data_IF_580593557840
#
_entry.id   IF_580593557840
#
_cell.length_a   1.000
_cell.length_b   1.000
_cell.length_c   1.000
_cell.angle_alpha   90.00
_cell.angle_beta   90.00
_cell.angle_gamma   90.00
#
_symmetry.space_group_name_H-M   'P 1'
#
loop_
_entity.id
_entity.type
_entity.pdbx_description
1 polymer ?
#
# COMPACT_ATOMS: atom_id res chain seq x y z
N UNK A 1 11.31 7.73 -27.58
CA UNK A 1 11.48 8.49 -26.52
C UNK A 1 10.86 8.06 -25.28
N UNK A 2 12.08 7.54 -24.79
CA UNK A 2 12.20 6.96 -23.70
C UNK A 2 11.75 7.73 -22.53
N UNK A 3 10.67 7.29 -22.24
CA UNK A 3 9.79 7.55 -20.91
C UNK A 3 10.52 7.03 -20.00
N UNK A 4 11.66 8.03 -18.58
CA UNK A 4 12.45 7.74 -17.48
C UNK A 4 11.42 7.12 -16.47
N UNK A 5 10.89 5.82 -15.84
CA UNK A 5 10.51 5.62 -15.01
C UNK A 5 11.38 5.95 -13.79
N UNK A 6 11.49 6.40 -12.95
CA UNK A 6 12.14 6.41 -11.14
C UNK A 6 11.62 5.89 -10.46
N UNK A 7 11.50 4.61 -9.49
CA UNK A 7 11.24 4.16 -8.32
C UNK A 7 11.78 4.52 -7.17
N UNK A 8 11.27 5.77 -6.15
CA UNK A 8 12.31 6.02 -4.86
C UNK A 8 11.48 4.86 -3.89
N UNK A 9 12.56 4.31 -3.60
CA UNK A 9 12.20 3.25 -2.22
C UNK A 9 12.71 3.90 -1.05
N UNK A 10 12.23 3.65 -0.27
CA UNK A 10 13.50 3.15 1.33
C UNK A 10 14.37 1.86 0.68
N UNK A 11 15.42 2.31 1.40
CA UNK A 11 16.49 0.85 1.11
C UNK A 11 15.90 -0.35 1.67
N UNK A 12 16.20 -1.70 0.77
CA UNK A 12 15.52 -2.60 0.66
C UNK A 12 15.48 -3.51 -0.51
N UNK A 13 15.29 -4.62 -0.21
CA UNK A 13 15.51 -5.68 -1.69
C UNK A 13 13.81 -5.66 -2.72
N UNK A 14 14.28 -4.86 -3.72
CA UNK A 14 13.19 -4.55 -4.88
C UNK A 14 13.90 -5.25 -6.52
N UNK A 15 13.43 -6.20 -6.63
CA UNK A 15 13.48 -6.55 -7.91
C UNK A 15 11.93 -6.95 -8.81
N UNK A 16 11.57 -5.87 -9.94
CA UNK A 16 11.58 -6.52 -11.33
C UNK A 16 10.85 -5.27 -12.31
N UNK A 17 11.63 -4.96 -13.38
CA UNK A 17 11.23 -3.97 -14.28
C UNK A 17 11.20 -2.76 -14.41
N UNK A 18 12.21 -1.67 -13.40
CA UNK A 18 12.08 -0.94 -13.14
C UNK A 18 13.52 0.02 -12.32
N UNK A 19 14.05 1.17 -13.20
CA UNK A 19 15.28 1.77 -11.97
C UNK A 19 14.63 2.02 -11.25
N UNK A 20 15.25 1.32 -9.72
CA UNK A 20 15.10 1.55 -8.33
C UNK A 20 16.03 2.42 -7.87
N UNK A 21 15.48 4.02 -7.51
CA UNK A 21 16.65 4.76 -6.51
C UNK A 21 16.72 4.56 -5.52
N UNK A 22 17.26 4.72 -4.59
CA UNK A 22 17.11 4.47 -2.63
C UNK A 22 17.45 5.69 -2.53
N UNK A 23 16.29 6.51 -1.64
CA UNK A 23 16.73 7.86 -0.82
C UNK A 23 16.70 7.69 0.25
N UNK A 24 16.60 8.62 1.07
CA UNK A 24 16.73 8.72 2.95
C UNK A 24 15.44 8.83 3.00
N UNK A 25 14.59 8.20 3.69
CA UNK A 25 13.46 7.94 4.42
C UNK A 25 13.40 8.91 5.22
N UNK A 26 12.43 10.12 5.00
CA UNK A 26 12.50 11.44 5.92
C UNK A 26 12.22 11.53 7.07
N UNK A 27 11.60 9.73 7.24
CA UNK A 27 10.86 9.59 8.84
C UNK A 27 10.61 8.53 8.60
N UNK A 28 10.69 7.65 9.85
CA UNK A 28 9.25 5.89 10.06
C UNK A 28 8.42 6.33 10.50
N UNK A 29 7.95 5.18 11.15
CA UNK A 29 6.85 5.01 11.72
C UNK A 29 7.17 4.75 13.50
N UNK A 30 6.86 5.87 14.67
CA UNK A 30 7.23 6.00 15.41
C UNK A 30 8.09 7.14 15.61
N UNK A 31 8.71 7.18 14.52
CA UNK A 31 9.79 8.29 14.90
C UNK A 31 9.48 9.52 15.48
N UNK A 32 10.27 10.64 15.74
CA UNK A 32 9.82 11.93 16.02
C UNK A 32 9.65 12.70 15.06
N UNK A 33 8.63 14.19 14.77
CA UNK A 33 8.45 15.12 13.33
C UNK A 33 10.06 15.70 13.78
N UNK A 34 10.61 15.49 14.64
CA UNK A 34 12.03 16.47 14.32
C UNK A 34 12.68 15.87 13.28
N UNK A 35 12.72 14.37 13.22
CA UNK A 35 13.97 13.45 12.18
C UNK A 35 13.40 14.02 10.92
N UNK A 36 12.18 14.70 10.52
CA UNK A 36 11.32 14.36 9.24
C UNK A 36 12.31 15.50 9.07
N UNK A 37 12.40 16.77 9.68
CA UNK A 37 12.81 18.21 9.46
C UNK A 37 14.44 18.08 8.77
N UNK A 38 15.07 16.89 9.70
CA UNK A 38 16.66 16.83 9.78
C UNK A 38 16.95 15.98 8.39
N UNK A 39 15.95 14.96 7.80
CA UNK A 39 16.35 14.20 6.97
C UNK A 39 15.83 14.47 5.74
N UNK A 40 14.79 16.09 5.88
CA UNK A 40 13.98 15.98 4.60
C UNK A 40 15.44 16.53 3.54
N UNK A 41 16.78 17.89 3.85
CA UNK A 41 17.00 18.43 2.61
C UNK A 41 17.95 17.10 2.15
N UNK A 42 19.22 16.06 2.87
CA UNK A 42 19.45 15.15 2.45
C UNK A 42 18.74 14.32 1.46
N UNK A 43 17.41 14.12 2.11
CA UNK A 43 16.47 13.06 0.54
C UNK A 43 16.28 13.88 -0.54
N UNK A 44 16.19 15.01 -0.61
CA UNK A 44 15.75 16.04 -1.40
C UNK A 44 17.08 16.26 -2.46
N UNK A 45 18.17 16.13 -2.11
CA UNK A 45 19.85 16.40 -2.48
C UNK A 45 20.02 14.90 -3.40
N UNK A 46 19.69 13.73 -2.81
CA UNK A 46 19.51 12.58 -2.95
C UNK A 46 18.53 12.49 -4.33
N UNK A 47 17.15 13.36 -4.17
CA UNK A 47 16.05 13.20 -5.08
C UNK A 47 16.78 13.65 -6.63
N UNK A 48 17.55 14.73 -6.47
CA UNK A 48 17.97 15.28 -7.58
C UNK A 48 18.91 14.78 -9.12
N UNK A 49 19.62 13.88 -8.18
CA UNK A 49 19.95 12.72 -10.21
C UNK A 49 18.60 11.88 -10.42
N UNK A 50 18.11 11.34 -9.00
CA UNK A 50 17.33 10.28 -9.51
C UNK A 50 15.86 10.91 -10.81
N UNK A 51 15.37 12.09 -10.43
CA UNK A 51 14.42 12.24 -11.15
C UNK A 51 14.42 13.37 -12.25
N UNK A 52 16.24 13.57 -12.71
CA UNK A 52 16.54 14.13 -13.18
C UNK A 52 16.41 13.95 -15.25
N UNK A 53 15.39 14.66 -15.80
CA UNK A 53 15.14 14.02 -16.97
C UNK A 53 14.03 13.70 -16.95
N UNK A 54 13.09 13.03 -15.69
CA UNK A 54 11.59 12.55 -15.70
C UNK A 54 10.82 14.18 -16.37
N UNK A 55 10.17 13.35 -17.06
CA UNK A 55 9.18 14.25 -17.69
C UNK A 55 7.70 14.56 -16.80
N UNK A 56 7.14 13.60 -16.18
CA UNK A 56 6.35 12.63 -15.16
C UNK A 56 6.75 12.08 -14.19
N UNK A 57 6.28 12.95 -12.75
CA UNK A 57 6.81 12.63 -11.40
C UNK A 57 5.29 11.91 -10.74
N UNK A 58 5.10 10.41 -10.70
CA UNK A 58 4.35 9.95 -9.90
C UNK A 58 4.24 9.14 -8.13
N UNK A 59 3.63 10.14 -7.58
CA UNK A 59 4.01 9.78 -6.29
C UNK A 59 2.74 9.22 -5.54
N UNK A 60 2.86 8.05 -5.16
CA UNK A 60 2.02 6.91 -4.31
C UNK A 60 1.55 7.36 -2.77
N UNK A 61 1.72 8.24 -2.34
CA UNK A 61 1.45 9.16 -0.98
C UNK A 61 2.35 8.78 0.19
N UNK A 62 3.28 8.13 0.28
CA UNK A 62 4.15 7.96 1.16
C UNK A 62 4.97 9.56 1.40
N UNK A 63 5.57 9.54 2.40
CA UNK A 63 6.42 10.95 3.04
C UNK A 63 7.54 10.42 2.60
N UNK A 64 8.30 9.35 1.89
CA UNK A 64 9.42 9.26 1.43
C UNK A 64 9.28 9.83 -0.27
N UNK A 65 7.81 9.92 -0.69
CA UNK A 65 7.74 10.63 -2.06
C UNK A 65 7.83 12.32 -2.09
N UNK A 66 7.91 12.67 -1.13
CA UNK A 66 7.40 14.08 -0.81
C UNK A 66 8.75 14.89 -1.25
N UNK A 67 10.31 14.66 -1.13
CA UNK A 67 11.32 15.04 -1.73
C UNK A 67 11.74 14.83 -3.57
N UNK A 68 11.09 13.85 -3.86
CA UNK A 68 11.19 13.28 -5.07
C UNK A 68 9.93 14.07 -6.08
N UNK A 69 9.06 14.42 -5.57
CA UNK A 69 7.70 14.69 -6.07
C UNK A 69 8.24 16.33 -6.20
N UNK A 70 8.62 17.04 -5.05
CA UNK A 70 9.35 18.12 -5.14
C UNK A 70 10.00 18.84 -6.20
N UNK A 71 11.39 18.14 -5.78
CA UNK A 71 12.33 18.42 -7.24
C UNK A 71 11.93 18.06 -8.91
N UNK A 72 11.27 16.86 -8.87
CA UNK A 72 10.19 17.05 -10.07
C UNK A 72 10.06 17.74 -10.74
N UNK A 73 8.70 18.22 -9.55
CA UNK A 73 8.07 19.84 -9.76
C UNK A 73 9.28 21.02 -10.40
N UNK A 74 10.08 21.29 -9.38
CA UNK A 74 10.89 22.19 -9.46
C UNK A 74 11.74 21.78 -10.99
N UNK A 75 11.99 21.07 -11.67
CA UNK A 75 12.81 20.27 -12.62
C UNK A 75 11.96 20.28 -13.66
N UNK A 76 10.52 21.20 -13.53
CA UNK A 76 9.43 21.09 -14.28
C UNK A 76 8.85 20.55 -15.01
N UNK A 77 8.62 19.03 -14.08
CA UNK A 77 8.18 17.81 -14.94
C UNK A 77 6.72 17.82 -14.33
N UNK A 78 5.78 17.50 -15.12
CA UNK A 78 4.25 17.50 -14.68
C UNK A 78 4.34 16.41 -13.03
N UNK A 79 3.62 16.68 -12.08
CA UNK A 79 3.17 15.61 -11.15
C UNK A 79 1.89 15.41 -10.88
N UNK A 80 1.90 14.16 -10.93
CA UNK A 80 0.74 13.16 -10.63
C UNK A 80 0.69 12.68 -9.26
N UNK A 81 -0.25 12.42 -7.97
CA UNK A 81 -0.53 12.09 -6.86
C UNK A 81 -1.53 10.83 -6.91
N UNK A 82 -1.20 10.13 -6.60
CA UNK A 82 -2.09 8.49 -6.45
C UNK A 82 -2.49 8.47 -5.05
N UNK A 83 -3.70 9.05 -4.39
CA UNK A 83 -3.85 8.91 -3.27
C UNK A 83 -4.12 6.91 -2.81
N UNK A 84 -4.17 6.93 -1.78
CA UNK A 84 -4.41 5.22 -1.64
C UNK A 84 -5.77 5.11 -1.40
N UNK A 85 -5.83 3.44 -1.47
CA UNK A 85 -7.54 3.02 -1.35
C UNK A 85 -7.84 3.12 -0.19
N UNK A 86 -7.28 3.13 0.73
CA UNK A 86 -7.90 2.65 2.21
C UNK A 86 -7.92 4.15 2.86
N UNK A 87 -7.43 5.17 2.80
CA UNK A 87 -7.81 6.85 3.11
C UNK A 87 -9.08 7.64 2.55
N UNK A 88 -10.01 7.43 3.10
CA UNK A 88 -11.54 7.51 2.83
C UNK A 88 -11.70 9.22 4.12
N UNK A 89 -11.13 8.90 4.95
CA UNK A 89 -11.32 9.77 6.46
C UNK A 89 -10.84 10.97 6.56
N UNK A 90 -9.23 10.37 5.94
CA UNK A 90 -8.05 11.41 5.62
C UNK A 90 -7.16 11.69 4.71
N UNK A 91 -6.45 12.16 4.03
CA UNK A 91 -5.21 12.26 2.80
C UNK A 91 -4.13 11.36 3.91
N UNK A 92 -3.48 10.82 2.72
CA UNK A 92 -1.81 10.41 3.25
C UNK A 92 -1.07 11.31 3.17
N UNK A 93 -0.07 11.10 3.86
CA UNK A 93 1.01 12.21 4.35
C UNK A 93 1.41 13.12 3.30
N UNK A 94 1.65 12.64 1.86
CA UNK A 94 2.45 13.13 1.00
C UNK A 94 1.00 13.44 0.04
N UNK A 95 0.14 13.50 -0.04
CA UNK A 95 -1.32 13.40 0.01
C UNK A 95 -1.99 14.67 0.26
N UNK A 96 -1.48 14.74 1.53
CA UNK A 96 -1.75 16.54 2.19
C UNK A 96 -1.28 17.19 1.75
N UNK A 97 -0.01 17.67 1.25
CA UNK A 97 0.74 18.48 0.91
C UNK A 97 1.14 18.28 -0.46
N UNK A 98 1.01 17.69 -1.26
CA UNK A 98 1.47 17.70 -2.69
C UNK A 98 0.65 18.28 -3.30
N UNK A 99 -1.01 18.08 -3.23
CA UNK A 99 -2.23 18.20 -4.26
C UNK A 99 -2.37 19.99 -4.55
N UNK A 100 -1.26 20.90 -3.13
CA UNK A 100 -1.33 22.24 -4.10
C UNK A 100 -0.33 22.26 -5.48
N UNK A 101 0.80 21.64 -5.31
CA UNK A 101 1.37 22.01 -6.18
C UNK A 101 1.51 20.99 -7.39
N UNK A 102 0.44 19.90 -7.31
CA UNK A 102 0.37 19.04 -8.70
C UNK A 102 -0.45 19.15 -9.71
N UNK A 103 -0.24 18.60 -10.62
CA UNK A 103 -0.99 18.79 -11.97
C UNK A 103 -2.18 18.13 -12.12
N UNK A 104 -2.44 16.84 -11.21
CA UNK A 104 -3.33 15.90 -11.81
C UNK A 104 -3.16 15.30 -9.96
N UNK A 105 -4.71 15.35 -9.33
CA UNK A 105 -4.61 13.73 -7.93
C UNK A 105 -5.40 12.95 -8.17
N UNK A 106 -4.88 11.35 -8.51
CA UNK A 106 -5.73 10.93 -9.00
C UNK A 106 -6.47 9.90 -7.30
N UNK A 107 -7.72 10.03 -7.50
CA UNK A 107 -8.44 8.85 -6.27
C UNK A 107 -9.34 7.95 -6.63
N UNK A 108 -9.22 7.02 -6.00
CA UNK A 108 -10.03 5.46 -6.56
C UNK A 108 -11.29 5.52 -6.03
N UNK A 109 -11.78 6.46 -4.90
CA UNK A 109 -13.16 6.40 -4.76
C UNK A 109 -13.62 7.89 -5.01
N UNK A 110 -15.17 7.86 -4.85
CA UNK A 110 -15.69 9.34 -4.88
C UNK A 110 -15.45 10.60 -3.96
N UNK A 111 -15.67 10.02 -2.92
CA UNK A 111 -15.67 10.12 -1.42
C UNK A 111 -14.68 10.63 -0.95
N UNK A 112 -13.73 10.26 -1.85
CA UNK A 112 -11.91 11.07 -1.39
C UNK A 112 -12.22 12.77 -1.92
N UNK A 113 -12.98 13.24 -3.01
CA UNK A 113 -13.00 14.34 -3.48
C UNK A 113 -12.61 15.52 -2.80
N UNK A 114 -13.56 15.10 -1.51
CA UNK A 114 -13.38 16.44 -0.55
C UNK A 114 -12.14 16.30 0.31
N UNK A 115 -11.35 15.19 0.41
CA UNK A 115 -10.10 15.44 1.00
C UNK A 115 -9.14 16.62 -0.10
N UNK A 116 -9.41 16.75 -1.21
CA UNK A 116 -8.45 17.11 -2.03
C UNK A 116 -8.79 18.51 -2.70
N UNK A 117 -9.65 19.80 -1.73
CA UNK A 117 -9.71 21.05 -2.18
C UNK A 117 -9.01 21.96 -2.82
N UNK A 118 -7.60 21.82 -2.50
CA UNK A 118 -6.52 22.71 -2.83
C UNK A 118 -6.01 21.91 -3.89
N UNK A 119 -6.21 21.07 -4.71
CA UNK A 119 -5.71 20.68 -5.80
C UNK A 119 -6.37 21.03 -7.33
N UNK A 120 -5.61 20.97 -8.05
CA UNK A 120 -5.92 22.26 -9.17
C UNK A 120 -6.91 21.06 -10.21
N UNK A 121 -6.77 19.59 -9.86
CA UNK A 121 -7.36 18.52 -11.04
C UNK A 121 -7.26 17.51 -9.80
N UNK A 122 -8.51 16.71 -10.12
CA UNK A 122 -9.25 15.56 -9.46
C UNK A 122 -9.48 14.95 -10.44
N UNK A 123 -9.00 13.56 -10.66
CA UNK A 123 -9.64 12.13 -10.98
C UNK A 123 -10.06 11.42 -10.19
N UNK A 124 -11.15 10.51 -10.57
CA UNK A 124 -11.52 8.91 -10.08
C UNK A 124 -11.19 8.30 -10.84
N UNK A 125 -10.12 7.44 -10.80
CA UNK A 125 -9.99 6.26 -11.78
C UNK A 125 -10.67 5.02 -10.82
N UNK A 126 -11.22 4.96 -9.64
CA UNK A 126 -11.46 3.68 -9.50
C UNK A 126 -9.98 2.91 -8.98
N UNK A 127 -10.68 1.59 -8.37
CA UNK A 127 -9.41 1.10 -7.41
C UNK A 127 -8.45 0.52 -8.57
N UNK A 128 -7.19 0.83 -8.05
CA UNK A 128 -6.02 0.66 -8.97
C UNK A 128 -4.98 -1.19 -7.88
N UNK A 129 -5.78 -1.79 -8.65
CA UNK A 129 -4.69 -3.14 -7.88
C UNK A 129 -4.56 -4.10 -9.49
N UNK A 130 -4.01 -5.16 -9.38
CA UNK A 130 -3.54 -5.97 -9.87
C UNK A 130 -4.95 -6.63 -10.63
N UNK A 131 -4.79 -7.25 -11.88
CA UNK A 131 -5.87 -8.14 -12.39
C UNK A 131 -6.18 -9.45 -12.08
N UNK A 132 -7.27 -9.90 -11.24
CA UNK A 132 -7.91 -11.17 -10.44
C UNK A 132 -6.69 -12.19 -11.57
N UNK A 133 -6.03 -12.66 -11.07
CA UNK A 133 -5.45 -14.18 -11.32
C UNK A 133 -5.98 -15.49 -11.29
N UNK A 134 -7.47 -15.29 -10.64
CA UNK A 134 -7.86 -16.75 -10.52
C UNK A 134 -9.67 -15.94 -10.49
N UNK A 135 -10.27 -16.76 -11.23
CA UNK A 135 -11.92 -16.87 -11.40
C UNK A 135 -12.79 -16.94 -9.88
N UNK A 136 -13.68 -16.01 -9.43
CA UNK A 136 -14.13 -16.22 -8.61
C UNK A 136 -15.06 -17.45 -8.52
N UNK A 137 -15.07 -17.78 -7.65
CA UNK A 137 -16.26 -19.52 -7.11
C UNK A 137 -15.95 -19.52 -5.32
N UNK A 138 -17.34 -20.59 -5.29
CA UNK A 138 -17.65 -20.78 -3.92
C UNK A 138 -17.27 -22.18 -4.04
N UNK A 139 -16.02 -21.93 -3.08
CA UNK A 139 -15.47 -23.52 -2.56
C UNK A 139 -16.09 -23.99 -1.43
N UNK A 140 -17.13 -23.02 -0.63
CA UNK A 140 -17.83 -22.95 0.69
C UNK A 140 -17.19 -22.96 1.93
N UNK A 141 -15.89 -22.42 2.10
CA UNK A 141 -15.20 -22.30 2.85
C UNK A 141 -14.97 -20.19 3.17
N UNK A 142 -15.08 -20.19 5.00
CA UNK A 142 -14.63 -19.08 5.14
C UNK A 142 -13.30 -18.99 5.24
N UNK A 143 -12.37 -17.83 4.50
CA UNK A 143 -10.96 -17.41 4.97
C UNK A 143 -11.22 -16.10 5.50
N UNK A 144 -9.97 -16.34 6.61
CA UNK A 144 -9.77 -15.85 7.64
C UNK A 144 -7.81 -15.67 7.67
N UNK A 145 -8.08 -13.94 7.51
CA UNK A 145 -6.52 -13.38 7.34
C UNK A 145 -5.85 -12.46 8.12
N UNK A 146 -5.17 -12.61 9.12
CA UNK A 146 -5.27 -11.94 10.32
C UNK A 146 -3.23 -11.36 10.57
N UNK A 147 -3.25 -10.35 9.28
CA UNK A 147 -2.28 -9.76 8.95
C UNK A 147 -0.85 -10.38 9.24
N UNK A 148 0.12 -9.48 8.84
CA UNK A 148 1.93 -9.71 9.23
C UNK A 148 1.94 -10.30 10.70
N UNK A 149 1.60 -9.59 11.26
CA UNK A 149 1.60 -9.69 13.03
C UNK A 149 0.63 -10.87 13.59
N UNK A 150 -0.48 -11.01 12.73
CA UNK A 150 -1.42 -12.03 13.59
C UNK A 150 -2.31 -10.82 14.58
N UNK A 151 -3.37 -11.45 14.63
CA UNK A 151 -4.12 -10.85 15.51
C UNK A 151 -5.38 -11.81 16.31
N UNK A 152 -4.56 -11.95 17.21
CA UNK A 152 -4.99 -13.28 18.67
C UNK A 152 -6.44 -13.39 18.51
N UNK A 153 -7.22 -11.89 18.89
CA UNK A 153 -8.69 -12.29 19.24
C UNK A 153 -9.49 -12.33 18.21
N UNK A 154 -8.92 -12.14 17.04
CA UNK A 154 -9.92 -11.95 15.43
C UNK A 154 -9.98 -13.96 15.52
N UNK A 155 -9.00 -14.35 15.58
CA UNK A 155 -8.28 -15.92 15.09
C UNK A 155 -9.72 -16.39 16.12
N UNK A 156 -8.89 -16.35 17.46
CA UNK A 156 -9.94 -17.03 18.80
C UNK A 156 -11.61 -16.71 18.32
N UNK A 157 -11.91 -15.91 18.25
CA UNK A 157 -13.63 -15.43 17.87
C UNK A 157 -13.66 -16.39 17.08
N UNK A 158 -12.68 -16.75 15.70
CA UNK A 158 -13.34 -17.25 14.69
C UNK A 158 -13.16 -18.95 14.81
N UNK A 159 -12.27 -19.11 15.39
CA UNK A 159 -12.30 -20.59 16.04
C UNK A 159 -13.41 -21.05 17.18
N UNK A 160 -13.87 -19.87 17.77
CA UNK A 160 -14.92 -19.89 18.34
C UNK A 160 -16.48 -20.62 17.95
N UNK A 161 -16.60 -19.95 16.00
CA UNK A 161 -18.15 -19.43 15.43
C UNK A 161 -18.52 -20.93 15.19
N UNK A 162 -17.68 -22.06 15.42
CA UNK A 162 -17.61 -24.29 14.68
C UNK A 162 -17.78 -23.91 13.46
N UNK A 163 -17.11 -23.22 12.78
CA UNK A 163 -17.09 -23.17 10.90
C UNK A 163 -16.90 -24.80 10.96
N UNK A 164 -17.49 -24.98 9.75
CA UNK A 164 -16.81 -27.03 9.28
C UNK A 164 -15.85 -26.70 8.41
N UNK A 165 -15.88 -25.54 8.01
CA UNK A 165 -14.75 -25.62 6.63
C UNK A 165 -14.03 -23.92 6.48
N UNK A 166 -12.40 -24.10 6.99
CA UNK A 166 -12.15 -22.46 7.03
C UNK A 166 -10.84 -22.35 6.76
N UNK A 167 -10.38 -21.37 6.26
CA UNK A 167 -8.90 -20.95 5.45
C UNK A 167 -8.26 -19.83 6.42
N UNK A 168 -7.10 -20.28 6.78
CA UNK A 168 -6.86 -19.23 8.39
C UNK A 168 -5.35 -19.07 8.02
N UNK A 169 -4.93 -17.75 7.66
CA UNK A 169 -3.61 -17.12 7.77
C UNK A 169 -3.40 -16.34 9.30
N UNK A 170 -2.35 -17.16 10.22
CA UNK A 170 -2.32 -16.72 10.97
C UNK A 170 -1.28 -15.30 11.50
N UNK A 171 -0.57 -14.87 10.47
CA UNK A 171 0.66 -14.45 11.00
C UNK A 171 1.33 -14.83 11.63
N UNK A 172 2.23 -14.01 12.53
CA UNK A 172 3.10 -14.76 13.75
C UNK A 172 2.53 -15.54 14.88
N UNK A 173 1.01 -15.29 14.66
CA UNK A 173 0.80 -15.81 15.58
C UNK A 173 0.67 -17.50 15.68
N UNK A 174 0.68 -18.22 16.65
CA UNK A 174 1.04 -19.85 16.93
C UNK A 174 -0.38 -20.57 15.95
N UNK A 175 -0.10 -21.56 15.12
CA UNK A 175 -0.32 -22.08 14.29
C UNK A 175 -1.36 -23.33 14.64
N UNK A 176 -0.47 -24.05 15.35
CA UNK A 176 -0.14 -25.02 15.71
C UNK A 176 -1.31 -25.32 16.53
N UNK A 177 -1.95 -24.42 17.27
CA UNK A 177 -3.10 -24.77 18.38
C UNK A 177 -4.40 -24.70 17.62
N UNK A 178 -4.28 -24.04 16.41
CA UNK A 178 -5.18 -23.94 15.42
C UNK A 178 -5.93 -25.42 14.80
N UNK A 179 -4.32 -26.01 14.11
CA UNK A 179 -4.54 -27.20 13.46
C UNK A 179 -4.87 -28.28 14.19
N UNK A 180 -4.50 -28.56 15.57
CA UNK A 180 -5.07 -29.31 16.48
C UNK A 180 -6.33 -28.77 16.73
N UNK A 181 -6.77 -27.68 16.64
CA UNK A 181 -8.43 -27.54 17.30
C UNK A 181 -9.29 -28.01 16.71
N UNK A 182 -8.83 -28.05 15.14
CA UNK A 182 -9.70 -27.33 13.96
C UNK A 182 -9.19 -28.25 12.69
N UNK A 183 -9.24 -29.67 12.90
CA UNK A 183 -8.06 -30.60 11.69
C UNK A 183 -8.92 -30.40 10.46
N UNK A 184 -9.44 -30.36 9.80
CA UNK A 184 -10.45 -30.23 8.95
C UNK A 184 -9.92 -28.48 7.88
N UNK A 185 -9.22 -27.82 8.88
CA UNK A 185 -9.27 -26.40 8.51
C UNK A 185 -7.55 -26.39 7.59
N UNK A 186 -7.37 -25.37 6.81
CA UNK A 186 -6.32 -25.20 6.07
C UNK A 186 -5.68 -23.89 7.01
N UNK A 187 -4.59 -24.28 7.85
CA UNK A 187 -4.19 -23.26 8.40
C UNK A 187 -2.61 -22.76 8.27
N UNK A 188 -2.10 -21.73 7.38
CA UNK A 188 -0.81 -21.51 6.96
C UNK A 188 -0.13 -19.93 8.13
N UNK A 189 0.46 -19.76 7.91
CA UNK A 189 1.34 -18.34 8.53
C UNK A 189 1.36 -16.98 7.56
N UNK A 190 1.31 -17.82 5.88
CA UNK A 190 1.79 -16.87 5.04
C UNK A 190 1.60 -17.83 3.83
N UNK A 191 1.28 -17.18 2.90
CA UNK A 191 1.44 -17.72 1.55
C UNK A 191 1.37 -16.56 0.31
N UNK A 192 2.12 -16.88 -0.76
CA UNK A 192 2.84 -16.05 -1.73
C UNK A 192 1.37 -16.13 -3.19
N UNK A 193 0.35 -16.86 -2.48
CA UNK A 193 -0.78 -16.94 -3.62
C UNK A 193 -2.22 -16.47 -2.76
N UNK A 194 -2.11 -15.94 -2.10
CA UNK A 194 -3.44 -15.25 -1.01
C UNK A 194 -4.72 -15.45 -2.24
N UNK A 195 -4.18 -14.76 -3.50
CA UNK A 195 -5.10 -14.74 -4.33
C UNK A 195 -6.26 -15.85 -4.64
N UNK A 196 -5.64 -17.18 -4.74
CA UNK A 196 -6.11 -18.52 -4.85
C UNK A 196 -6.97 -18.44 -3.83
N UNK A 197 -6.86 -17.98 -2.46
CA UNK A 197 -7.91 -18.33 -1.74
C UNK A 197 -8.92 -17.26 -1.13
N UNK A 198 -8.69 -16.03 -1.58
CA UNK A 198 -9.50 -15.33 -1.89
C UNK A 198 -10.58 -15.58 -2.95
N UNK A 199 -10.32 -16.08 -3.97
CA UNK A 199 -10.91 -16.56 -5.05
C UNK A 199 -11.78 -17.60 -5.06
N UNK A 200 -11.59 -18.09 -4.11
CA UNK A 200 -12.18 -19.62 -3.53
C UNK A 200 -13.43 -19.33 -2.33
N UNK A 201 -13.38 -18.26 -1.52
CA UNK A 201 -13.75 -18.12 -0.48
C UNK A 201 -15.46 -17.88 -0.93
N UNK A 202 -16.17 -18.35 0.43
CA UNK A 202 -17.44 -17.87 -0.01
C UNK A 202 -17.44 -16.50 1.09
N UNK A 203 -16.58 -16.78 1.89
CA UNK A 203 -16.52 -15.22 2.82
C UNK A 203 -15.21 -15.01 3.16
N UNK A 204 -14.91 -13.70 3.00
CA UNK A 204 -13.64 -13.33 3.66
C UNK A 204 -13.74 -12.10 4.60
N UNK A 205 -12.93 -12.77 5.73
CA UNK A 205 -12.88 -12.00 6.77
C UNK A 205 -11.03 -11.47 7.16
N UNK A 206 -11.25 -9.80 7.13
CA UNK A 206 -9.77 -9.59 7.08
C UNK A 206 -9.43 -8.86 8.26
N UNK A 207 -8.73 -8.62 8.85
CA UNK A 207 -7.89 -7.49 9.14
C UNK A 207 -6.80 -6.80 8.47
N UNK A 208 -7.25 -5.44 8.23
CA UNK A 208 -7.00 -4.09 7.49
C UNK A 208 -5.86 -2.85 8.56
#
# INVERSE_FOLDING_TARGET
MEGCVAVTAAPGDYTRYVSVYEVTLPRRHGESAARMLFQMPRAFLESLPTVRGCRVVVSTGTNLSIPSSLVGKLLRGRLAVLECATRVTGPAKAARFLPRIADLVIIQWPEQVKLFPSAKRVKVVGPVYKPPRYEARDEGYVLVTASTLGHPRLLEAMSRLGLERAVLQTGRVDLESYRRQHPRWTVFQWTNDIDKWIAGARIVVHES
#
